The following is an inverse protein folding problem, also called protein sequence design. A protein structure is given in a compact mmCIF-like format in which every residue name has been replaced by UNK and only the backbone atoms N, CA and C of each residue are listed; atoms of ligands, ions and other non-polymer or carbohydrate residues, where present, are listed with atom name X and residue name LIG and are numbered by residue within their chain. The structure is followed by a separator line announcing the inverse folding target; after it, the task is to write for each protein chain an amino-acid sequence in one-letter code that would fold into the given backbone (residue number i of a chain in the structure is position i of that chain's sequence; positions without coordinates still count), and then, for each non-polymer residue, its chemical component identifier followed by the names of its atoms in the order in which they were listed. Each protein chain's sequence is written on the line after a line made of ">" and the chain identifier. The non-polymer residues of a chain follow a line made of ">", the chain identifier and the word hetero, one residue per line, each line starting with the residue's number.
data_IF_031417655563
#
_entry.id   IF_031417655563
#
_cell.length_a   1.000
_cell.length_b   1.000
_cell.length_c   1.000
_cell.angle_alpha   90.00
_cell.angle_beta   90.00
_cell.angle_gamma   90.00
#
_symmetry.space_group_name_H-M   'P 1'
#
loop_
_entity.id
_entity.type
_entity.pdbx_description
1 polymer ?
#
# COMPACT_ATOMS: atom_id res chain seq x y z
N UNK A 1 5.52 -25.80 7.79
CA UNK A 1 5.58 -26.87 9.23
C UNK A 1 7.72 -26.84 9.55
N UNK A 2 8.28 -26.73 8.73
CA UNK A 2 9.79 -27.39 8.93
C UNK A 2 10.30 -26.22 9.29
N UNK A 3 10.01 -25.31 8.89
CA UNK A 3 10.75 -23.78 9.05
C UNK A 3 10.65 -23.32 10.91
N UNK A 4 9.14 -23.60 11.43
CA UNK A 4 8.40 -23.20 12.59
C UNK A 4 9.43 -24.22 13.58
N UNK A 5 9.24 -25.33 13.08
CA UNK A 5 10.36 -26.55 14.01
C UNK A 5 11.62 -26.29 14.29
N UNK A 6 12.47 -26.19 13.03
CA UNK A 6 13.57 -25.88 13.05
C UNK A 6 13.67 -24.62 14.15
N UNK A 7 13.06 -23.48 13.78
CA UNK A 7 13.52 -21.97 14.34
C UNK A 7 13.18 -22.48 16.06
N UNK A 8 11.86 -23.36 16.50
CA UNK A 8 11.92 -23.83 17.72
C UNK A 8 12.72 -24.50 18.38
N UNK A 9 13.52 -25.80 18.11
CA UNK A 9 15.18 -26.05 18.18
C UNK A 9 16.31 -25.71 17.89
N UNK A 10 16.39 -24.17 17.57
CA UNK A 10 17.36 -23.26 17.66
C UNK A 10 17.16 -22.30 18.55
N UNK A 11 16.00 -21.99 19.02
CA UNK A 11 15.74 -20.96 20.25
C UNK A 11 15.82 -21.80 21.31
N UNK A 12 15.32 -22.80 21.72
CA UNK A 12 15.95 -23.44 22.58
C UNK A 12 17.10 -23.79 22.81
N UNK A 13 17.76 -23.97 21.82
CA UNK A 13 19.24 -23.72 22.11
C UNK A 13 20.16 -23.15 22.86
N UNK A 14 19.42 -21.97 22.82
CA UNK A 14 19.97 -20.27 23.35
C UNK A 14 18.73 -19.88 24.78
N UNK A 15 17.89 -20.56 25.18
CA UNK A 15 16.81 -20.87 26.18
C UNK A 15 16.14 -19.36 26.25
N UNK A 16 15.52 -19.47 24.91
CA UNK A 16 14.52 -18.79 24.35
C UNK A 16 13.03 -19.53 24.49
N UNK A 17 12.08 -18.91 25.09
CA UNK A 17 10.80 -19.67 25.39
C UNK A 17 10.03 -19.91 24.12
N UNK A 18 9.66 -20.80 23.30
CA UNK A 18 9.09 -21.07 21.71
C UNK A 18 7.36 -21.42 21.68
N UNK A 19 6.78 -21.25 21.50
CA UNK A 19 5.03 -21.50 21.59
C UNK A 19 4.95 -21.84 19.63
N UNK A 20 3.85 -23.49 19.86
CA UNK A 20 3.52 -23.72 18.53
C UNK A 20 1.89 -23.14 18.40
N UNK A 21 1.88 -22.27 16.93
CA UNK A 21 0.34 -21.81 16.73
C UNK A 21 0.08 -21.91 15.25
N UNK A 22 -1.39 -22.53 15.74
CA UNK A 22 -2.02 -23.24 14.26
C UNK A 22 -3.09 -21.97 13.75
N UNK A 23 -2.74 -21.64 12.75
CA UNK A 23 -3.65 -20.72 12.33
C UNK A 23 -4.62 -21.26 10.84
N UNK A 24 -5.17 -21.01 10.40
CA UNK A 24 -6.34 -20.72 9.30
C UNK A 24 -6.14 -19.69 8.55
N UNK A 25 -5.58 -19.30 7.83
CA UNK A 25 -5.04 -18.78 7.11
C UNK A 25 -6.14 -17.65 5.69
N UNK A 26 -7.20 -19.06 5.90
CA UNK A 26 -8.09 -18.67 4.74
C UNK A 26 -9.74 -18.18 5.31
N UNK A 27 -9.72 -18.53 6.27
CA UNK A 27 -11.07 -18.35 7.55
C UNK A 27 -10.62 -17.78 8.64
N UNK A 28 -11.84 -17.68 9.61
CA UNK A 28 -11.86 -17.90 11.00
C UNK A 28 -12.39 -19.00 11.31
N UNK A 29 -12.26 -19.73 12.38
CA UNK A 29 -12.76 -20.90 13.33
C UNK A 29 -14.07 -20.00 14.43
N UNK A 30 -15.39 -20.44 13.90
CA UNK A 30 -16.36 -19.82 15.33
C UNK A 30 -16.25 -21.09 15.71
N UNK A 31 -16.23 -22.03 15.87
CA UNK A 31 -16.36 -23.36 16.27
C UNK A 31 -15.92 -23.60 17.81
N UNK A 32 -16.69 -24.14 18.90
CA UNK A 32 -16.32 -24.69 19.83
C UNK A 32 -15.34 -25.84 19.92
N UNK A 33 -15.61 -26.79 19.01
CA UNK A 33 -14.98 -27.44 18.61
C UNK A 33 -13.62 -27.75 17.47
N UNK A 34 -12.53 -27.72 18.12
CA UNK A 34 -11.92 -27.67 16.98
C UNK A 34 -11.45 -28.65 16.02
N UNK A 35 -12.00 -28.40 14.58
CA UNK A 35 -11.84 -29.81 13.66
C UNK A 35 -10.98 -29.18 12.74
N UNK A 36 -9.96 -30.05 12.27
CA UNK A 36 -8.84 -29.70 11.39
C UNK A 36 -8.75 -28.62 10.35
N UNK A 37 -9.19 -27.35 10.64
CA UNK A 37 -9.01 -26.70 9.47
C UNK A 37 -7.92 -25.63 9.83
N UNK A 38 -6.49 -25.93 10.37
CA UNK A 38 -5.34 -25.24 10.02
C UNK A 38 -4.49 -25.50 9.09
N UNK A 39 -4.53 -24.78 8.27
CA UNK A 39 -3.67 -24.79 6.62
C UNK A 39 -2.09 -24.20 7.02
N UNK A 40 -2.16 -23.43 8.05
CA UNK A 40 -0.21 -22.25 8.46
C UNK A 40 0.02 -22.64 9.82
N UNK A 41 1.33 -22.68 10.08
CA UNK A 41 2.44 -22.69 11.44
C UNK A 41 2.25 -21.62 11.64
N UNK A 42 2.53 -20.62 12.65
CA UNK A 42 3.07 -19.33 13.53
C UNK A 42 3.95 -20.16 14.85
N UNK A 43 4.86 -18.74 15.20
CA UNK A 43 5.66 -19.43 16.43
C UNK A 43 5.39 -18.35 17.19
N UNK A 44 5.20 -18.59 18.35
CA UNK A 44 5.03 -17.59 19.10
C UNK A 44 6.04 -17.76 20.87
N UNK A 45 6.40 -16.28 21.02
CA UNK A 45 7.72 -16.36 22.03
C UNK A 45 6.97 -15.36 23.09
N UNK A 46 6.59 -16.13 24.11
CA UNK A 46 5.90 -15.91 25.36
C UNK A 46 6.34 -14.40 25.85
N UNK A 47 7.85 -14.17 26.60
CA UNK A 47 8.02 -13.26 27.04
C UNK A 47 8.41 -12.00 26.27
N UNK A 48 7.91 -12.07 24.70
CA UNK A 48 8.13 -10.87 24.43
C UNK A 48 6.76 -10.47 24.00
N UNK A 49 5.91 -11.10 24.20
CA UNK A 49 4.59 -10.99 23.63
C UNK A 49 4.44 -11.04 21.73
N UNK A 50 5.12 -11.77 21.15
CA UNK A 50 5.48 -11.50 19.97
C UNK A 50 5.26 -12.58 18.76
N UNK A 51 4.27 -12.79 17.94
CA UNK A 51 4.22 -13.53 17.02
C UNK A 51 5.16 -13.56 15.96
N UNK A 52 5.42 -14.83 15.31
CA UNK A 52 6.74 -14.73 13.84
C UNK A 52 6.19 -15.68 12.79
N UNK A 53 6.49 -15.61 11.63
CA UNK A 53 5.76 -16.50 10.48
C UNK A 53 7.37 -16.86 10.10
N UNK A 54 7.93 -17.65 10.30
CA UNK A 54 9.61 -17.95 9.75
C UNK A 54 9.19 -18.25 8.22
N UNK A 55 8.00 -18.56 8.07
CA UNK A 55 7.60 -19.17 6.11
C UNK A 55 7.60 -17.86 5.08
N UNK A 56 7.77 -17.22 5.87
CA UNK A 56 7.47 -15.87 4.90
C UNK A 56 8.88 -15.27 5.27
N UNK A 57 9.64 -15.31 3.83
CA UNK A 57 10.84 -14.30 3.46
C UNK A 57 11.03 -12.98 3.37
N UNK A 58 9.98 -12.21 3.42
CA UNK A 58 9.72 -10.53 3.23
C UNK A 58 9.53 -9.80 4.22
N UNK A 59 9.10 -10.43 5.27
CA UNK A 59 8.61 -10.58 6.54
C UNK A 59 9.51 -10.16 7.21
N UNK A 60 9.40 -8.34 7.99
CA UNK A 60 10.58 -7.79 8.94
C UNK A 60 10.11 -8.59 10.15
N UNK A 61 11.54 -9.02 11.60
CA UNK A 61 10.58 -9.17 12.30
C UNK A 61 9.91 -8.36 13.22
N UNK A 62 8.92 -9.39 14.22
CA UNK A 62 8.35 -8.65 15.03
C UNK A 62 6.86 -8.05 13.99
N UNK A 63 6.94 -8.17 12.92
CA UNK A 63 5.66 -7.95 11.96
C UNK A 63 4.72 -9.63 11.51
N UNK A 64 3.51 -9.49 11.28
CA UNK A 64 3.11 -10.78 10.75
C UNK A 64 2.41 -10.22 9.07
N UNK A 65 2.36 -11.24 8.13
CA UNK A 65 1.77 -11.05 6.95
C UNK A 65 0.13 -10.91 7.07
N UNK A 66 0.09 -10.14 6.28
CA UNK A 66 -1.72 -9.85 6.18
C UNK A 66 -2.42 -10.83 6.58
N UNK A 67 -2.39 -11.87 6.11
CA UNK A 67 -3.30 -12.94 6.09
C UNK A 67 -3.28 -13.56 7.81
N UNK A 68 -2.36 -13.11 8.18
CA UNK A 68 -1.87 -13.80 9.60
C UNK A 68 -2.81 -13.02 10.66
N UNK A 69 -2.61 -11.94 10.45
CA UNK A 69 -3.04 -10.51 11.38
C UNK A 69 -4.86 -10.82 12.08
N UNK A 70 -5.16 -10.10 13.16
CA UNK A 70 -6.56 -10.55 13.75
C UNK A 70 -7.38 -11.54 13.72
N UNK A 71 -6.35 -12.52 13.35
CA UNK A 71 -6.88 -14.13 13.12
C UNK A 71 -7.10 -15.20 14.61
N UNK A 72 -8.34 -15.51 14.62
CA UNK A 72 -8.22 -16.71 16.24
C UNK A 72 -7.20 -17.99 15.69
N UNK A 73 -6.68 -18.27 16.40
CA UNK A 73 -5.16 -19.26 16.42
C UNK A 73 -5.11 -19.92 17.49
N UNK A 74 -4.68 -20.94 17.13
CA UNK A 74 -5.04 -22.23 18.47
C UNK A 74 -3.53 -22.17 19.43
N UNK A 75 -2.97 -21.85 20.02
CA UNK A 75 -1.53 -22.44 20.54
C UNK A 75 -1.91 -23.73 21.32
N UNK A 76 -1.11 -24.14 20.64
CA UNK A 76 -0.67 -25.80 21.15
C UNK A 76 0.11 -26.39 22.39
N UNK A 77 0.86 -25.28 23.03
CA UNK A 77 1.51 -25.92 24.36
C UNK A 77 0.46 -25.25 25.69
N UNK A 78 0.09 -24.44 25.42
CA UNK A 78 -1.64 -24.02 25.97
C UNK A 78 -2.76 -24.65 26.08
N UNK A 79 -3.56 -25.35 24.74
CA UNK A 79 -4.26 -26.03 24.52
C UNK A 79 -5.60 -24.71 24.15
N UNK A 80 -4.63 -22.77 24.40
CA UNK A 80 -5.72 -22.05 24.12
C UNK A 80 -6.13 -21.14 22.92
N UNK A 81 -7.12 -20.75 22.90
CA UNK A 81 -7.19 -20.31 21.60
C UNK A 81 -6.87 -18.67 22.18
N UNK A 82 -6.45 -18.14 21.03
CA UNK A 82 -5.77 -15.94 21.16
C UNK A 82 -6.06 -15.72 20.18
N UNK A 83 -5.65 -14.43 19.87
CA UNK A 83 -5.94 -13.67 18.54
C UNK A 83 -4.76 -12.84 18.67
N UNK A 84 -4.00 -12.98 17.13
CA UNK A 84 -3.11 -12.82 16.51
C UNK A 84 -3.17 -10.90 16.56
N UNK A 85 -1.89 -10.42 16.84
CA UNK A 85 -2.28 -8.84 16.77
C UNK A 85 -2.54 -8.36 15.38
N UNK A 86 -3.32 -6.90 15.80
CA UNK A 86 -3.43 -6.49 14.09
C UNK A 86 -2.48 -4.81 14.60
N UNK A 87 -1.94 -4.82 13.38
CA UNK A 87 -0.68 -3.80 13.53
C UNK A 87 -1.79 -2.15 13.18
N UNK A 88 -1.21 -1.08 13.59
CA UNK A 88 -2.40 0.15 14.10
C UNK A 88 -2.15 0.96 12.54
N UNK A 89 -2.61 1.43 11.87
CA UNK A 89 -2.70 2.42 10.63
C UNK A 89 -1.30 3.41 10.47
N UNK A 90 -0.82 3.43 11.61
CA UNK A 90 0.83 4.37 11.88
C UNK A 90 1.80 2.93 11.17
N UNK A 91 2.14 2.04 11.33
CA UNK A 91 2.38 0.67 11.01
C UNK A 91 2.44 0.40 9.52
N UNK A 92 1.23 0.55 9.01
CA UNK A 92 1.08 0.24 7.48
C UNK A 92 0.18 1.96 6.86
N UNK A 93 1.94 2.24 6.21
CA UNK A 93 2.06 3.32 5.36
C UNK A 93 2.67 3.28 4.75
N UNK A 94 2.49 3.99 3.11
CA UNK A 94 2.40 4.48 1.78
C UNK A 94 2.28 5.55 1.40
N UNK A 95 3.81 6.38 1.30
CA UNK A 95 3.88 7.62 0.61
C UNK A 95 4.16 7.89 -0.38
N UNK A 96 3.60 8.64 -1.05
CA UNK A 96 4.27 8.56 -2.51
C UNK A 96 4.45 10.03 -2.79
N UNK A 97 5.40 10.82 -3.36
CA UNK A 97 5.81 12.11 -3.74
C UNK A 97 5.93 12.14 -5.51
N UNK A 98 4.83 12.97 -6.08
CA UNK A 98 5.36 12.68 -7.83
C UNK A 98 5.56 14.50 -7.96
N UNK A 99 6.47 13.96 -9.36
CA UNK A 99 6.94 15.75 -9.87
C UNK A 99 6.13 15.17 -11.13
N UNK A 100 5.44 15.85 -11.62
CA UNK A 100 4.95 15.93 -13.21
C UNK A 100 5.21 17.46 -13.73
N UNK A 101 6.00 17.29 -14.83
CA UNK A 101 6.32 18.31 -15.71
C UNK A 101 5.75 17.99 -17.25
N UNK A 102 4.47 18.76 -17.08
CA UNK A 102 3.53 18.81 -18.25
C UNK A 102 4.39 19.71 -19.54
N UNK A 103 4.02 18.48 -20.87
CA UNK A 103 4.82 19.16 -22.07
C UNK A 103 4.11 19.99 -23.08
N UNK A 104 4.32 20.95 -23.69
CA UNK A 104 3.43 21.67 -24.81
C UNK A 104 2.79 20.42 -25.40
N UNK A 105 3.19 19.11 -26.09
CA UNK A 105 3.05 18.63 -26.58
C UNK A 105 2.05 17.19 -26.01
N UNK A 106 0.95 17.32 -25.12
CA UNK A 106 0.46 16.60 -24.30
C UNK A 106 1.12 15.66 -23.59
N UNK A 107 2.14 15.21 -23.36
CA UNK A 107 3.14 14.47 -22.64
C UNK A 107 3.62 14.97 -21.40
N UNK A 108 4.04 14.45 -20.52
CA UNK A 108 3.99 14.64 -18.82
C UNK A 108 5.73 13.86 -18.68
N UNK A 109 6.92 14.16 -18.31
CA UNK A 109 8.10 13.87 -17.38
C UNK A 109 7.18 13.32 -16.38
N UNK A 110 7.47 12.71 -15.58
CA UNK A 110 6.92 12.35 -14.15
C UNK A 110 8.45 11.38 -13.33
N UNK A 111 8.40 12.41 -12.40
CA UNK A 111 9.48 11.55 -11.06
C UNK A 111 8.46 11.60 -10.03
N UNK A 112 8.91 10.08 -9.80
CA UNK A 112 7.68 9.39 -8.50
C UNK A 112 8.72 8.80 -7.68
N UNK A 113 8.39 9.11 -6.21
CA UNK A 113 9.44 8.39 -5.28
C UNK A 113 8.41 8.06 -4.26
N UNK A 114 8.51 6.77 -3.65
CA UNK A 114 7.26 5.63 -3.40
C UNK A 114 8.57 5.37 -1.83
N UNK A 115 7.88 5.79 -0.51
CA UNK A 115 8.51 5.00 0.50
C UNK A 115 7.37 4.19 1.32
N UNK A 116 7.59 3.11 1.86
CA UNK A 116 6.67 1.93 2.20
C UNK A 116 7.45 1.21 2.94
N UNK A 117 5.92 1.19 4.00
CA UNK A 117 6.17 0.78 5.45
C UNK A 117 5.04 -0.33 6.14
N UNK A 118 5.45 -1.07 6.78
CA UNK A 118 4.56 -2.49 7.34
C UNK A 118 4.17 -2.96 6.01
N UNK A 119 3.20 -3.62 5.83
CA UNK A 119 2.26 -3.98 4.75
C UNK A 119 2.97 -3.68 3.66
N UNK A 120 2.57 -2.39 2.99
CA UNK A 120 3.47 -1.93 2.05
C UNK A 120 4.90 -2.29 1.82
N UNK A 121 5.98 -2.11 2.89
CA UNK A 121 6.92 -2.24 2.72
C UNK A 121 7.04 -4.03 2.40
N UNK A 122 6.15 -5.12 2.98
CA UNK A 122 6.36 -6.06 2.20
C UNK A 122 6.19 -6.39 1.19
N UNK A 123 5.11 -5.81 0.30
CA UNK A 123 4.34 -5.99 -0.72
C UNK A 123 5.61 -5.63 -1.86
N UNK A 124 6.62 -4.44 -1.64
CA UNK A 124 7.74 -4.11 -2.12
C UNK A 124 8.52 -5.11 -2.27
N UNK A 125 8.86 -5.73 -1.34
CA UNK A 125 9.85 -6.48 -0.45
C UNK A 125 9.36 -8.10 -1.67
N UNK A 126 8.38 -8.20 -1.65
CA UNK A 126 7.83 -9.29 -2.41
C UNK A 126 7.99 -9.25 -4.06
N UNK A 127 7.52 -7.96 -4.33
CA UNK A 127 7.58 -7.94 -5.98
C UNK A 127 9.12 -7.77 -6.29
N UNK A 128 10.00 -7.00 -5.74
CA UNK A 128 11.75 -6.56 -6.53
C UNK A 128 12.60 -7.33 -5.42
N UNK A 129 12.55 -7.83 -4.02
CA UNK A 129 13.57 -8.56 -3.15
C UNK A 129 14.44 -9.57 -3.87
N UNK A 130 13.81 -10.08 -4.52
CA UNK A 130 14.67 -11.74 -4.88
C UNK A 130 15.16 -11.53 -6.87
N UNK A 131 14.29 -10.27 -7.44
CA UNK A 131 14.31 -9.68 -8.77
C UNK A 131 16.22 -9.31 -9.11
N UNK A 132 16.68 -9.33 -9.97
CA UNK A 132 18.04 -8.92 -11.08
C UNK A 132 17.29 -7.07 -10.82
N UNK A 133 18.50 -6.65 -11.21
CA UNK A 133 17.82 -5.27 -11.89
C UNK A 133 17.67 -5.15 -13.09
N UNK A 134 17.32 -6.66 -14.05
CA UNK A 134 16.82 -5.99 -14.99
C UNK A 134 15.03 -7.18 -14.91
N UNK A 135 14.88 -7.48 -14.31
CA UNK A 135 14.06 -8.07 -13.56
C UNK A 135 12.79 -6.70 -12.64
N UNK A 136 13.50 -6.22 -11.82
CA UNK A 136 13.06 -4.72 -11.08
C UNK A 136 12.68 -4.42 -12.37
N UNK A 137 13.35 -4.03 -13.51
CA UNK A 137 13.06 -2.75 -14.59
C UNK A 137 11.78 -3.65 -15.70
N UNK A 138 11.62 -4.45 -15.52
CA UNK A 138 10.34 -5.33 -15.85
C UNK A 138 9.06 -5.42 -15.51
N UNK A 139 9.44 -5.65 -14.05
CA UNK A 139 8.51 -5.25 -12.84
C UNK A 139 7.83 -4.26 -13.15
N UNK A 140 8.68 -3.11 -13.17
CA UNK A 140 8.48 -1.84 -12.94
C UNK A 140 7.29 -1.23 -14.25
N UNK A 141 8.00 -1.66 -15.65
CA UNK A 141 7.55 -1.12 -16.37
C UNK A 141 6.09 -2.21 -16.91
N UNK A 142 6.02 -3.29 -16.09
CA UNK A 142 4.68 -3.63 -16.68
C UNK A 142 3.50 -3.03 -15.33
N UNK A 143 3.63 -2.54 -13.83
CA UNK A 143 2.94 -1.80 -12.99
C UNK A 143 2.59 -0.69 -14.07
N UNK A 144 3.73 0.56 -14.82
CA UNK A 144 3.49 1.12 -15.57
C UNK A 144 2.44 1.21 -16.24
N UNK A 145 2.24 0.24 -17.43
CA UNK A 145 1.42 0.26 -18.61
C UNK A 145 0.09 -0.38 -17.74
N UNK A 146 -0.09 -0.75 -16.65
CA UNK A 146 -1.30 -0.88 -16.21
C UNK A 146 -1.95 0.46 -15.96
N UNK A 147 -1.50 1.20 -15.62
CA UNK A 147 -1.72 2.97 -15.47
C UNK A 147 -1.66 3.79 -16.33
N UNK A 148 -0.51 3.69 -17.30
CA UNK A 148 -0.17 4.68 -18.14
C UNK A 148 -0.41 3.85 -19.73
N UNK A 149 -0.76 4.92 -21.04
CA UNK A 149 -0.52 4.45 -22.30
C UNK A 149 0.83 4.87 -22.56
N UNK A 150 1.73 3.83 -22.88
CA UNK A 150 2.89 3.64 -23.72
C UNK A 150 3.72 4.21 -22.77
N UNK A 151 4.27 4.40 -21.49
CA UNK A 151 4.94 4.87 -20.35
C UNK A 151 6.66 4.33 -20.94
N UNK A 152 7.49 5.08 -21.02
CA UNK A 152 9.21 4.99 -20.97
C UNK A 152 9.63 4.93 -19.80
N UNK A 153 10.01 4.00 -19.39
CA UNK A 153 10.78 4.04 -18.27
C UNK A 153 12.19 4.33 -18.28
N UNK A 154 12.64 5.83 -17.84
CA UNK A 154 13.68 6.29 -18.04
C UNK A 154 14.83 5.94 -16.58
N UNK A 155 14.45 6.22 -15.96
CA UNK A 155 15.40 5.93 -14.26
C UNK A 155 14.48 4.90 -13.67
N UNK A 156 15.07 4.00 -12.58
CA UNK A 156 15.08 3.49 -11.73
C UNK A 156 15.52 3.07 -10.39
N UNK A 157 15.53 3.23 -9.64
CA UNK A 157 16.00 3.32 -7.97
C UNK A 157 15.44 2.27 -6.79
N UNK A 158 15.96 0.91 -6.73
CA UNK A 158 14.87 0.46 -6.05
C UNK A 158 16.05 -0.07 -4.71
N UNK A 159 15.68 0.57 -3.70
CA UNK A 159 16.33 0.10 -2.44
C UNK A 159 15.99 -0.20 -1.31
N UNK A 160 16.27 -1.05 -0.18
CA UNK A 160 15.64 -1.39 0.78
C UNK A 160 15.24 -2.87 0.77
N UNK A 161 14.51 -3.33 -0.81
CA UNK A 161 13.63 -4.64 -0.92
C UNK A 161 14.15 -5.76 -0.52
N UNK A 162 15.73 -6.13 -0.69
CA UNK A 162 16.54 -6.91 -0.72
C UNK A 162 17.13 -7.31 0.89
N UNK A 163 16.86 -5.97 2.25
CA UNK A 163 17.37 -5.94 3.45
C UNK A 163 16.02 -6.14 4.45
N UNK A 164 15.80 -7.11 5.23
CA UNK A 164 15.18 -6.90 5.91
C UNK A 164 14.50 -5.99 6.96
N UNK A 165 15.70 -4.78 7.24
CA UNK A 165 16.60 -4.24 8.63
C UNK A 165 16.03 -2.83 7.93
N UNK A 166 15.89 -2.73 6.52
CA UNK A 166 15.64 -1.19 5.69
C UNK A 166 14.46 -1.30 5.19
N UNK A 167 13.66 -0.44 5.33
CA UNK A 167 12.46 0.11 4.58
C UNK A 167 12.40 0.40 2.75
N UNK A 168 11.84 -0.07 2.38
CA UNK A 168 11.74 0.31 1.09
C UNK A 168 11.76 1.48 0.62
N UNK A 169 12.57 2.09 -0.44
CA UNK A 169 12.44 3.35 -1.31
C UNK A 169 12.61 3.15 -2.51
N UNK A 170 11.40 3.25 -3.47
CA UNK A 170 11.39 3.22 -4.91
C UNK A 170 11.58 4.45 -5.41
N UNK A 171 12.01 4.99 -6.73
CA UNK A 171 12.27 6.27 -7.34
C UNK A 171 11.77 5.82 -8.86
N UNK A 172 11.28 6.12 -9.59
CA UNK A 172 10.98 6.18 -11.15
C UNK A 172 11.30 7.23 -11.69
N UNK A 173 11.62 7.77 -12.91
CA UNK A 173 11.35 8.59 -14.05
C UNK A 173 11.04 8.12 -15.31
N UNK A 174 9.20 8.62 -15.47
CA UNK A 174 9.21 8.17 -16.95
C UNK A 174 8.44 9.23 -17.64
N UNK A 175 8.45 8.94 -18.71
CA UNK A 175 7.43 9.74 -20.01
C UNK A 175 6.71 9.06 -20.30
N UNK A 176 5.20 10.12 -20.63
CA UNK A 176 3.58 9.19 -20.72
C UNK A 176 3.52 10.30 -21.54
N UNK A 177 2.99 9.16 -22.87
CA UNK A 177 2.78 10.49 -24.02
C UNK A 177 1.17 10.17 -24.20
N UNK A 178 0.11 11.62 -24.51
CA UNK A 178 -0.82 11.53 -24.18
C UNK A 178 -1.76 11.64 -22.87
N UNK A 179 -0.60 12.03 -21.72
CA UNK A 179 -0.93 12.41 -20.60
C UNK A 179 -2.26 13.42 -19.90
N UNK A 180 -2.56 14.68 -21.38
CA UNK A 180 -3.52 15.14 -20.93
C UNK A 180 -4.33 15.54 -22.24
N UNK A 181 -5.36 16.17 -22.08
CA UNK A 181 -5.77 16.30 -23.78
C UNK A 181 -5.81 18.05 -23.59
N UNK A 182 -5.36 18.12 -24.87
CA UNK A 182 -5.80 19.67 -25.43
C UNK A 182 -5.74 20.16 -26.51
N UNK A 183 -6.65 21.29 -26.52
CA UNK A 183 -6.81 21.87 -27.94
C UNK A 183 -6.75 23.80 -27.67
N UNK A 184 -5.92 23.87 -28.50
CA UNK A 184 -5.83 25.21 -28.96
C UNK A 184 -4.92 26.22 -27.69
N UNK A 185 -5.66 27.18 -26.69
CA UNK A 185 -5.00 27.35 -25.68
C UNK A 185 -5.98 26.57 -24.11
N UNK A 186 -6.39 25.51 -24.40
CA UNK A 186 -7.07 25.13 -23.67
C UNK A 186 -6.33 23.49 -23.16
N UNK A 187 -6.09 22.87 -21.90
CA UNK A 187 -6.06 21.66 -21.87
C UNK A 187 -6.46 21.13 -20.80
N UNK A 188 -6.89 20.00 -20.67
CA UNK A 188 -7.54 19.38 -19.60
C UNK A 188 -6.96 18.24 -18.86
N UNK A 189 -6.44 18.20 -17.49
CA UNK A 189 -5.77 16.66 -17.00
C UNK A 189 -6.85 16.27 -15.98
N UNK A 190 -6.78 14.89 -16.27
CA UNK A 190 -7.81 14.01 -15.67
C UNK A 190 -7.26 13.48 -14.44
N UNK A 191 -7.90 13.96 -13.09
CA UNK A 191 -7.49 13.55 -11.62
C UNK A 191 -6.68 11.87 -11.48
N UNK A 192 -7.78 10.97 -12.06
CA UNK A 192 -7.63 9.62 -12.45
C UNK A 192 -6.12 9.26 -13.09
N UNK A 193 -5.27 10.22 -13.52
CA UNK A 193 -4.38 10.17 -14.42
C UNK A 193 -3.05 10.23 -13.50
N UNK A 194 -3.43 10.93 -12.20
CA UNK A 194 -2.36 10.96 -11.43
C UNK A 194 -2.03 10.01 -10.60
N UNK A 195 -0.94 9.84 -10.52
CA UNK A 195 -0.16 8.56 -9.39
C UNK A 195 -0.36 8.29 -8.43
N UNK A 196 -1.98 8.49 -8.05
CA UNK A 196 -2.61 8.00 -6.63
C UNK A 196 -2.14 6.80 -5.78
N UNK A 197 -1.99 5.91 -6.24
CA UNK A 197 -1.69 4.01 -5.86
C UNK A 197 -1.32 3.68 -7.03
N UNK A 198 0.66 3.24 -6.38
CA UNK A 198 1.64 2.41 -7.22
C UNK A 198 1.71 1.06 -6.80
N UNK A 199 1.85 0.47 -5.53
CA UNK A 199 1.84 -0.86 -4.76
C UNK A 199 0.54 -1.45 -4.92
N UNK A 200 -0.01 -0.59 -4.65
CA UNK A 200 -1.70 -1.49 -4.75
C UNK A 200 -3.31 -0.57 -5.19
N UNK A 201 -3.92 -0.76 -5.66
CA UNK A 201 -5.21 0.20 -5.35
C UNK A 201 -6.07 0.19 -4.35
N UNK A 202 -6.58 1.55 -4.03
CA UNK A 202 -7.47 1.56 -2.68
C UNK A 202 -8.36 0.33 -2.67
N UNK A 203 -8.81 -0.10 -3.91
CA UNK A 203 -9.95 -1.32 -3.76
C UNK A 203 -9.36 -2.55 -3.26
N UNK A 204 -7.64 -2.59 -3.18
CA UNK A 204 -7.53 -3.88 -2.84
C UNK A 204 -7.24 -3.62 -1.15
N UNK A 205 -6.42 -2.46 -0.87
CA UNK A 205 -6.46 -1.80 0.51
C UNK A 205 -8.03 -1.92 1.56
N UNK A 206 -8.86 -1.84 0.61
CA UNK A 206 -10.13 -1.50 1.58
C UNK A 206 -10.58 -3.25 2.31
N UNK A 207 -10.13 -4.54 1.66
CA UNK A 207 -10.20 -5.63 2.16
C UNK A 207 -9.42 -5.99 3.15
N UNK A 208 -8.23 -4.79 3.46
CA UNK A 208 -7.15 -5.41 4.25
C UNK A 208 -6.99 -4.87 5.73
N UNK A 209 -5.53 -4.22 6.13
CA UNK A 209 -5.25 -4.05 7.26
C UNK A 209 -5.52 -2.61 7.55
N UNK A 210 -5.53 -1.72 8.93
CA UNK A 210 -5.60 -0.42 9.12
C UNK A 210 -4.50 -0.06 8.34
N UNK A 211 -4.45 1.57 7.58
CA UNK A 211 -3.68 1.74 7.02
C UNK A 211 -3.65 3.28 6.59
N UNK A 212 -2.55 3.97 5.87
CA UNK A 212 -2.22 5.43 5.79
C UNK A 212 -1.80 5.61 4.77
N UNK A 213 -2.38 6.15 3.46
CA UNK A 213 -1.50 6.45 2.14
C UNK A 213 -1.71 7.74 1.90
N UNK A 214 -0.85 8.19 1.93
CA UNK A 214 -0.49 10.20 1.85
C UNK A 214 0.19 10.02 0.00
N UNK A 215 -0.44 11.07 -0.35
CA UNK A 215 0.11 11.43 -1.35
C UNK A 215 0.47 12.97 -1.85
N UNK A 216 1.58 13.30 -2.12
CA UNK A 216 1.70 14.64 -2.59
C UNK A 216 2.36 14.53 -4.06
N UNK A 217 1.46 15.38 -5.03
CA UNK A 217 1.83 15.69 -6.30
C UNK A 217 1.98 17.28 -6.50
N UNK A 218 2.64 17.37 -7.10
CA UNK A 218 3.47 18.90 -7.94
C UNK A 218 3.20 18.44 -9.18
N UNK A 219 2.61 19.29 -9.66
CA UNK A 219 2.45 19.82 -11.36
C UNK A 219 2.84 21.18 -12.02
N UNK A 220 3.99 20.89 -12.39
CA UNK A 220 4.54 22.13 -13.25
C UNK A 220 3.40 22.14 -14.53
N UNK A 221 3.36 23.35 -14.61
CA UNK A 221 2.33 23.97 -15.69
C UNK A 221 2.91 24.40 -16.77
N UNK A 222 3.06 24.46 -18.06
CA UNK A 222 3.74 25.12 -19.25
C UNK A 222 2.98 26.71 -18.43
N UNK A 223 4.17 27.55 -19.48
CA UNK A 223 3.74 29.09 -19.35
C UNK A 223 2.95 29.74 -20.46
N UNK A 224 2.18 29.12 -21.16
CA UNK A 224 1.44 29.06 -21.95
C UNK A 224 -0.09 29.33 -21.14
N UNK A 225 -0.15 28.86 -20.33
CA UNK A 225 -1.28 28.66 -19.76
C UNK A 225 -1.38 29.50 -18.92
N UNK A 226 -2.31 30.73 -18.43
CA UNK A 226 -2.00 31.80 -17.58
C UNK A 226 -3.30 31.15 -16.44
N UNK A 227 -4.44 30.92 -16.72
CA UNK A 227 -5.50 30.21 -15.72
C UNK A 227 -5.36 29.11 -15.72
N UNK A 228 -5.87 28.80 -14.32
CA UNK A 228 -5.80 27.55 -13.69
C UNK A 228 -7.47 27.26 -13.15
N UNK A 229 -8.27 26.12 -13.24
CA UNK A 229 -9.37 26.11 -12.60
C UNK A 229 -9.03 24.78 -11.85
N UNK A 230 -9.10 24.54 -10.52
CA UNK A 230 -8.64 23.42 -9.89
C UNK A 230 -10.38 23.23 -9.21
N UNK A 231 -10.48 22.24 -9.33
CA UNK A 231 -11.22 21.10 -8.42
C UNK A 231 -11.81 21.88 -7.03
N UNK A 232 -12.70 21.48 -6.07
CA UNK A 232 -12.81 22.17 -4.60
C UNK A 232 -12.08 20.87 -3.95
N UNK A 233 -11.78 20.98 -3.14
CA UNK A 233 -11.14 20.34 -1.59
C UNK A 233 -12.37 19.24 -1.35
N UNK A 234 -12.14 17.75 -1.01
CA UNK A 234 -13.00 17.11 -0.02
C UNK A 234 -12.43 16.58 0.68
N UNK A 235 -13.30 16.42 1.77
CA UNK A 235 -12.97 15.67 2.68
C UNK A 235 -14.05 14.95 3.52
N UNK A 236 -14.03 13.48 3.42
CA UNK A 236 -15.14 12.58 3.77
C UNK A 236 -14.69 11.77 4.76
N UNK A 237 -15.02 11.73 5.92
CA UNK A 237 -14.79 11.24 7.25
C UNK A 237 -15.84 10.56 7.59
N UNK A 238 -15.96 9.08 8.14
CA UNK A 238 -16.86 8.58 8.39
C UNK A 238 -16.02 7.52 10.13
N UNK A 239 -16.79 6.27 10.48
CA UNK A 239 -16.27 5.55 12.06
C UNK A 239 -14.89 4.81 11.32
N UNK A 240 -15.00 4.33 10.36
CA UNK A 240 -14.06 3.16 9.34
C UNK A 240 -12.83 4.34 9.14
N UNK A 241 -12.50 5.81 8.84
CA UNK A 241 -11.44 6.46 7.96
C UNK A 241 -12.11 7.73 7.81
N UNK A 242 -10.74 7.80 7.05
CA UNK A 242 -11.31 9.53 5.96
C UNK A 242 -10.40 9.86 4.95
N UNK A 243 -11.00 10.17 3.79
CA UNK A 243 -10.58 10.70 2.88
C UNK A 243 -10.47 12.29 2.39
N UNK A 244 -9.18 12.65 2.12
CA UNK A 244 -9.23 14.06 1.99
C UNK A 244 -8.22 14.29 0.86
N UNK A 245 -8.61 15.52 0.06
CA UNK A 245 -7.66 15.88 -0.92
C UNK A 245 -7.82 17.56 -0.94
N UNK A 246 -6.94 18.09 -1.92
CA UNK A 246 -6.61 19.41 -1.22
C UNK A 246 -5.87 20.09 -2.25
N UNK A 247 -6.08 20.96 -3.12
CA UNK A 247 -5.57 21.69 -4.54
C UNK A 247 -4.82 22.69 -4.14
N UNK A 248 -4.18 23.12 -4.09
CA UNK A 248 -3.42 24.74 -4.10
C UNK A 248 -2.82 24.99 -5.46
N UNK A 249 -2.80 26.05 -5.69
CA UNK A 249 -2.09 26.73 -7.15
C UNK A 249 -0.98 27.65 -6.34
N UNK A 250 0.45 27.69 -6.87
CA UNK A 250 1.49 28.40 -6.65
C UNK A 250 2.25 28.65 -7.54
N UNK A 251 1.87 30.03 -8.58
CA UNK A 251 2.69 30.18 -9.48
C UNK A 251 2.38 29.26 -10.74
N UNK A 252 3.28 28.90 -10.86
CA UNK A 252 2.78 27.83 -12.55
C UNK A 252 2.74 26.43 -11.88
N UNK A 253 2.46 26.28 -10.91
CA UNK A 253 2.44 24.81 -10.12
C UNK A 253 0.91 24.82 -9.26
N UNK A 254 0.62 23.19 -10.05
CA UNK A 254 -0.34 22.84 -9.16
C UNK A 254 0.12 21.88 -7.94
N UNK A 255 -0.12 21.82 -6.56
CA UNK A 255 0.05 21.02 -5.47
C UNK A 255 -1.23 20.19 -5.14
N UNK A 256 -1.34 19.22 -5.22
CA UNK A 256 -2.22 18.28 -4.66
C UNK A 256 -1.89 17.06 -3.56
N UNK A 257 -2.46 17.48 -2.61
CA UNK A 257 -2.50 16.66 -1.17
C UNK A 257 -3.36 15.52 -1.20
N UNK A 258 -3.37 14.29 -1.80
CA UNK A 258 -4.41 13.02 -1.10
C UNK A 258 -4.06 12.46 0.34
N UNK A 259 -4.99 12.15 1.42
CA UNK A 259 -4.77 11.78 2.33
C UNK A 259 -5.77 10.55 2.49
N UNK A 260 -5.75 9.11 2.31
CA UNK A 260 -6.68 8.12 2.88
C UNK A 260 -6.13 7.51 4.29
N UNK A 261 -6.96 7.27 4.89
CA UNK A 261 -6.47 6.62 6.37
C UNK A 261 -7.76 5.38 6.77
N UNK A 262 -7.53 4.51 7.10
CA UNK A 262 -8.50 3.66 7.16
C UNK A 262 -8.29 2.69 8.74
N UNK A 263 -8.93 2.76 9.55
CA UNK A 263 -8.82 2.67 10.70
C UNK A 263 -9.20 0.71 11.57
N UNK A 264 -9.99 0.23 10.63
CA UNK A 264 -10.48 -0.90 11.34
C UNK A 264 -10.09 -1.95 10.13
N UNK A 265 -9.75 -3.30 10.44
CA UNK A 265 -10.06 -4.67 9.68
C UNK A 265 -11.53 -4.66 8.97
N UNK A 266 -11.55 -4.76 7.62
CA UNK A 266 -12.62 -5.28 6.42
C UNK A 266 -13.14 -7.04 7.29
N UNK A 267 -13.94 -6.78 7.80
CA UNK A 267 -14.52 -8.18 7.75
C UNK A 267 -14.75 -8.83 9.40
N UNK A 268 -14.75 -7.20 10.44
CA UNK A 268 -14.97 -7.59 11.97
C UNK A 268 -16.23 -8.03 11.94
N UNK A 269 -17.24 -6.83 11.44
CA UNK A 269 -18.63 -6.52 11.34
C UNK A 269 -19.64 -5.99 10.40
N UNK A 270 -20.58 -6.51 10.27
CA UNK A 270 -21.24 -6.06 8.67
C UNK A 270 -21.02 -4.55 8.02
N UNK A 271 -21.38 -4.13 9.86
CA UNK A 271 -21.41 -2.43 9.28
C UNK A 271 -20.02 -1.45 8.60
N UNK A 272 -18.91 -2.42 9.08
CA UNK A 272 -17.89 -1.76 8.55
C UNK A 272 -17.78 -1.79 7.26
N UNK A 273 -18.28 -2.86 6.14
CA UNK A 273 -18.44 -2.65 5.03
C UNK A 273 -18.92 -1.54 4.40
N UNK A 274 -20.22 -0.90 5.08
CA UNK A 274 -20.84 0.00 4.48
C UNK A 274 -20.38 1.35 4.67
N UNK A 275 -19.22 1.85 5.44
CA UNK A 275 -18.71 2.73 5.75
C UNK A 275 -17.38 2.43 4.72
N UNK A 276 -16.77 1.72 4.61
CA UNK A 276 -15.84 1.35 4.06
C UNK A 276 -15.97 1.65 2.49
N UNK A 277 -16.58 0.97 2.03
CA UNK A 277 -17.44 1.09 0.43
C UNK A 277 -17.91 2.75 -0.05
N UNK A 278 -18.71 3.20 1.06
CA UNK A 278 -18.80 5.27 0.98
C UNK A 278 -17.50 5.56 0.73
N UNK A 279 -16.52 5.39 1.71
CA UNK A 279 -15.04 6.05 1.48
C UNK A 279 -14.67 5.93 -0.19
N UNK A 280 -14.70 4.49 -0.49
CA UNK A 280 -14.56 4.28 -1.64
C UNK A 280 -14.94 4.86 -2.75
N UNK A 281 -16.44 4.77 -3.10
CA UNK A 281 -17.51 5.47 -3.80
C UNK A 281 -17.16 6.83 -3.46
N UNK A 282 -16.88 7.58 -2.26
CA UNK A 282 -16.18 9.16 -2.76
C UNK A 282 -14.98 9.60 -3.11
N UNK A 283 -13.74 8.29 -3.52
CA UNK A 283 -12.61 8.05 -3.61
C UNK A 283 -13.07 8.15 -5.59
N UNK A 284 -13.84 7.49 -5.83
CA UNK A 284 -13.85 7.42 -7.44
C UNK A 284 -14.30 8.42 -8.01
N UNK A 285 -15.34 9.22 -6.97
CA UNK A 285 -15.71 10.15 -7.24
C UNK A 285 -15.10 11.31 -7.31
N UNK A 286 -13.97 11.32 -6.82
CA UNK A 286 -12.47 12.36 -6.45
C UNK A 286 -11.86 12.00 -7.95
N UNK A 287 -11.76 10.78 -8.11
CA UNK A 287 -10.90 10.48 -9.61
C UNK A 287 -11.65 10.95 -10.93
N UNK A 288 -12.86 11.01 -10.43
CA UNK A 288 -13.87 11.73 -12.00
C UNK A 288 -13.57 13.38 -11.94
N UNK A 289 -12.33 13.95 -11.29
CA UNK A 289 -12.31 15.38 -11.38
C UNK A 289 -11.33 15.96 -12.56
N UNK A 290 -11.39 16.66 -12.27
CA UNK A 290 -10.61 17.40 -14.07
C UNK A 290 -9.78 18.79 -13.28
N UNK A 291 -8.26 19.19 -13.60
CA UNK A 291 -8.28 20.57 -13.67
C UNK A 291 -7.95 21.27 -15.60
N UNK A 292 -8.29 22.15 -15.40
CA UNK A 292 -8.61 23.05 -16.53
C UNK A 292 -7.88 23.90 -16.40
N UNK A 293 -6.78 23.71 -17.56
CA UNK A 293 -5.56 24.92 -17.67
C UNK A 293 -6.06 25.82 -19.09
N UNK A 294 -5.70 27.09 -19.14
CA UNK A 294 -6.22 27.96 -20.45
C UNK A 294 -5.03 29.18 -20.22
#
# INVERSE_FOLDING_TARGET
>A
KDKVHLLIALLEEINVAAETILINRQGNFDREVVVADFNHMLLYLPEQNLYLNPNSGFVRYGNLPLGDQGKKVLNLARGQIQKTPIRPKEYNQEQVRSVIDLKDNGRAQIDLTLKAQGFYDFIAKALFGELSTLGQRRATSNILNNHYTEPQLDRIKINGVSDLNKLSKLSFGFEVKDYYQFQEDTALLQVNQLPISFLLSIADVRNTLPCKISREIIINIPLKYNKIVLPEDKKYINNEGQLMVDYQQKEEQVLINFNYQFNRLAGEENLSWVYINDLFNKYQKIKEQQILLK
#
